data_IF_573720880517
#
_entry.id   IF_573720880517
#
_cell.length_a   1.000
_cell.length_b   1.000
_cell.length_c   1.000
_cell.angle_alpha   90.00
_cell.angle_beta   90.00
_cell.angle_gamma   90.00
#
_symmetry.space_group_name_H-M   'P 1'
#
loop_
_entity.id
_entity.type
_entity.pdbx_description
1 polymer ?
#
# COMPACT_ATOMS: atom_id res chain seq x y z
N UNK A 1 24.11 7.59 44.33
CA UNK A 1 24.23 6.88 43.47
C UNK A 1 23.44 7.69 42.29
N UNK A 2 24.02 8.68 40.96
CA UNK A 2 22.50 9.47 40.37
C UNK A 2 22.44 8.28 39.29
N UNK A 3 21.33 8.06 38.60
CA UNK A 3 21.29 7.78 37.57
C UNK A 3 21.05 8.97 36.54
N UNK A 4 21.32 8.80 34.91
CA UNK A 4 20.92 9.10 34.22
C UNK A 4 19.44 9.60 33.54
N UNK A 5 19.04 10.33 33.20
CA UNK A 5 17.50 10.33 32.48
C UNK A 5 18.01 9.71 31.32
N UNK A 6 17.28 9.17 30.92
CA UNK A 6 16.84 8.52 29.34
C UNK A 6 16.44 9.43 28.26
N UNK A 7 17.19 9.36 27.02
CA UNK A 7 17.07 9.82 25.91
C UNK A 7 15.21 9.21 25.13
N UNK A 8 15.46 10.24 24.88
CA UNK A 8 13.97 9.84 24.09
C UNK A 8 14.05 9.24 22.85
N UNK A 9 13.31 8.01 21.91
CA UNK A 9 13.64 7.36 21.27
C UNK A 9 12.23 7.98 20.26
N UNK A 10 13.23 8.38 18.74
CA UNK A 10 12.07 9.00 18.22
C UNK A 10 11.41 8.00 17.11
N UNK A 11 10.01 8.23 16.90
CA UNK A 11 9.33 7.45 16.29
C UNK A 11 8.39 6.91 16.82
N UNK A 12 6.99 7.06 16.90
CA UNK A 12 5.93 6.42 17.73
C UNK A 12 4.52 6.55 16.45
N UNK A 13 4.42 6.16 15.49
CA UNK A 13 3.69 6.23 14.58
C UNK A 13 2.32 5.34 14.69
N UNK A 14 2.18 5.27 16.30
CA UNK A 14 1.01 4.96 17.06
C UNK A 14 -0.01 5.96 17.57
N UNK A 15 0.33 7.17 17.86
CA UNK A 15 -0.15 8.03 18.78
C UNK A 15 -1.30 8.94 18.04
N UNK A 16 -1.83 8.70 16.86
CA UNK A 16 -2.59 10.23 16.13
C UNK A 16 -3.99 9.52 16.35
N UNK A 17 -5.20 9.51 17.58
CA UNK A 17 -5.97 9.28 17.88
C UNK A 17 -6.67 10.78 18.30
N UNK A 18 -6.70 11.81 17.68
CA UNK A 18 -7.57 13.12 17.66
C UNK A 18 -8.83 13.17 17.37
N UNK A 19 -10.06 13.05 18.15
CA UNK A 19 -10.93 13.30 17.92
C UNK A 19 -11.70 14.13 16.75
N UNK A 20 -12.65 13.73 15.94
CA UNK A 20 -12.98 14.52 15.08
C UNK A 20 -13.99 15.65 15.19
N UNK A 21 -13.67 17.05 15.12
CA UNK A 21 -14.82 18.58 15.22
C UNK A 21 -14.62 18.73 13.98
N UNK A 22 -15.29 18.68 13.36
CA UNK A 22 -16.07 20.10 11.68
C UNK A 22 -15.34 20.93 11.56
N UNK A 23 -14.50 20.74 10.61
CA UNK A 23 -14.37 22.51 10.11
C UNK A 23 -13.85 21.32 8.81
N UNK A 24 -14.31 22.00 7.72
CA UNK A 24 -14.13 21.68 6.02
C UNK A 24 -12.54 22.13 5.86
N UNK A 25 -11.84 21.35 5.90
CA UNK A 25 -10.45 20.85 5.68
C UNK A 25 -10.29 21.03 4.15
N UNK A 26 -9.85 21.85 3.35
CA UNK A 26 -9.12 21.83 2.20
C UNK A 26 -8.09 20.71 2.18
N UNK A 27 -8.42 19.37 1.58
CA UNK A 27 -7.79 18.32 1.68
C UNK A 27 -6.44 18.97 0.79
N UNK A 28 -5.77 19.31 1.82
CA UNK A 28 -4.25 19.62 1.52
C UNK A 28 -3.34 18.38 0.55
N UNK A 29 -3.18 18.49 -0.38
CA UNK A 29 -2.37 17.56 -1.73
C UNK A 29 -1.56 17.11 -0.97
N UNK A 30 -1.08 15.59 -0.72
CA UNK A 30 0.08 14.96 0.29
C UNK A 30 0.80 15.36 -0.65
N UNK A 31 2.47 15.78 0.18
CA UNK A 31 3.58 15.76 -0.17
C UNK A 31 4.02 14.98 -1.22
N UNK A 32 3.86 13.28 -0.92
CA UNK A 32 3.70 12.53 -1.97
C UNK A 32 3.62 12.69 -3.30
N UNK A 33 1.89 13.34 -3.05
CA UNK A 33 0.88 13.25 -4.75
C UNK A 33 2.08 14.43 -5.13
N UNK A 34 2.60 15.68 -4.19
CA UNK A 34 2.90 16.76 -5.41
C UNK A 34 4.58 16.35 -5.82
N UNK A 35 5.21 15.31 -5.28
CA UNK A 35 6.96 15.26 -5.51
C UNK A 35 6.42 14.04 -6.68
N UNK A 36 5.45 13.24 -6.75
CA UNK A 36 5.06 12.31 -8.08
C UNK A 36 4.55 13.59 -9.33
N UNK A 37 3.76 14.35 -9.16
CA UNK A 37 3.62 15.43 -10.05
C UNK A 37 4.34 16.13 -10.72
N UNK A 38 5.73 16.79 -9.76
CA UNK A 38 6.90 17.36 -9.90
C UNK A 38 7.95 16.33 -10.65
N UNK A 39 8.35 15.10 -10.57
CA UNK A 39 9.17 14.52 -10.82
C UNK A 39 8.76 14.09 -12.64
N UNK A 40 7.11 13.56 -12.93
CA UNK A 40 6.55 13.40 -13.78
C UNK A 40 6.68 14.27 -14.95
N UNK A 41 6.40 15.69 -14.09
CA UNK A 41 6.54 16.68 -14.98
C UNK A 41 7.95 17.24 -15.32
N UNK A 42 8.97 16.72 -15.11
CA UNK A 42 10.78 16.45 -15.43
C UNK A 42 10.66 15.68 -16.12
N UNK A 43 9.90 14.68 -16.53
CA UNK A 43 10.14 13.74 -17.46
C UNK A 43 11.15 13.05 -17.04
N UNK A 44 10.88 12.25 -15.68
CA UNK A 44 11.31 11.23 -14.88
C UNK A 44 10.60 10.38 -15.27
N UNK A 45 11.17 8.85 -15.66
CA UNK A 45 10.76 7.18 -15.75
C UNK A 45 9.54 7.60 -14.29
N UNK A 46 8.22 7.12 -14.72
CA UNK A 46 6.88 7.32 -13.78
C UNK A 46 7.27 5.99 -13.01
N UNK A 47 8.18 4.90 -13.21
CA UNK A 47 7.91 3.81 -12.55
C UNK A 47 9.07 3.66 -11.09
N UNK A 48 9.74 4.19 -11.09
CA UNK A 48 10.84 4.82 -9.87
C UNK A 48 10.28 5.74 -9.15
N UNK A 49 9.83 6.64 -9.88
CA UNK A 49 8.91 7.85 -9.28
C UNK A 49 7.70 7.49 -8.36
N UNK A 50 6.66 6.44 -8.75
CA UNK A 50 5.78 5.47 -8.13
C UNK A 50 6.08 5.30 -6.92
N UNK A 51 7.58 4.37 -7.28
CA UNK A 51 8.03 3.62 -5.56
C UNK A 51 8.58 4.64 -5.15
N UNK A 52 9.53 6.25 -5.09
CA UNK A 52 9.64 6.84 -4.21
C UNK A 52 8.11 7.64 -3.80
N UNK A 53 7.19 7.65 -4.15
CA UNK A 53 5.99 8.23 -3.98
C UNK A 53 5.47 7.40 -2.86
N UNK A 54 4.83 6.03 -3.23
CA UNK A 54 4.65 5.08 -2.03
C UNK A 54 5.37 5.43 -0.81
N UNK A 55 6.93 5.41 -0.86
CA UNK A 55 7.69 5.60 -0.09
C UNK A 55 7.24 6.82 0.80
N UNK A 56 7.56 7.97 0.31
CA UNK A 56 6.91 8.67 0.97
C UNK A 56 5.73 9.24 1.83
N UNK A 57 4.75 8.65 1.31
CA UNK A 57 3.34 8.63 1.47
C UNK A 57 3.11 8.16 3.12
N UNK A 58 2.29 9.25 3.80
CA UNK A 58 2.47 9.07 5.09
C UNK A 58 0.92 8.38 6.34
N UNK A 59 -0.17 8.63 5.25
CA UNK A 59 -1.39 8.33 5.91
C UNK A 59 -1.83 6.91 6.01
N UNK A 60 -1.91 6.26 6.86
CA UNK A 60 -2.64 4.88 7.21
C UNK A 60 -3.91 4.49 6.06
N UNK A 61 -4.51 5.90 5.97
CA UNK A 61 -6.27 5.77 5.31
C UNK A 61 -6.07 6.76 4.98
N UNK A 62 -7.11 7.74 3.79
CA UNK A 62 -7.91 8.28 3.56
C UNK A 62 -9.44 8.38 2.94
N UNK A 63 -10.12 9.13 2.84
CA UNK A 63 -11.22 9.68 2.12
C UNK A 63 -10.99 10.21 0.28
N UNK A 64 -11.12 9.52 -0.46
CA UNK A 64 -10.98 10.75 -1.55
C UNK A 64 -12.35 10.11 -2.45
N UNK A 65 -12.44 11.20 -3.32
CA UNK A 65 -13.86 10.80 -4.21
C UNK A 65 -14.97 10.03 -3.52
N UNK A 66 -15.18 10.05 -2.51
CA UNK A 66 -16.13 9.16 -1.72
C UNK A 66 -15.70 8.27 -1.51
N UNK A 67 -14.68 7.61 -1.63
CA UNK A 67 -14.46 6.06 -1.69
C UNK A 67 -12.91 6.18 -0.11
N UNK A 68 -13.10 5.18 0.54
CA UNK A 68 -12.33 5.01 1.65
C UNK A 68 -11.42 4.18 1.14
N UNK A 69 -9.62 4.46 1.34
CA UNK A 69 -9.26 3.59 0.96
C UNK A 69 -8.24 3.31 2.59
N UNK A 70 -7.62 2.15 2.41
CA UNK A 70 -7.68 1.60 3.88
C UNK A 70 -5.79 0.68 3.47
N UNK A 71 -4.96 1.68 3.25
CA UNK A 71 -3.46 1.62 2.96
C UNK A 71 -3.05 0.28 3.71
N UNK A 72 -3.52 0.95 4.98
CA UNK A 72 -2.41 -0.09 6.14
C UNK A 72 -3.68 -1.00 7.36
N UNK A 73 -3.74 -1.97 6.89
CA UNK A 73 -4.60 -2.89 7.34
C UNK A 73 -4.25 -2.83 9.22
N UNK A 74 -5.18 -2.67 9.94
CA UNK A 74 -4.82 -3.33 11.34
C UNK A 74 -3.51 -2.52 11.87
N UNK A 75 -3.01 -1.26 11.31
CA UNK A 75 -1.29 -0.94 11.74
C UNK A 75 -0.30 -1.72 11.22
N UNK A 76 -0.42 -3.23 10.84
CA UNK A 76 0.49 -3.91 10.28
C UNK A 76 0.89 -4.38 8.98
N UNK A 77 -0.44 -4.25 8.07
CA UNK A 77 0.02 -4.57 7.18
C UNK A 77 -0.26 -4.00 6.31
N UNK A 78 0.36 -3.50 4.98
CA UNK A 78 0.50 -2.46 4.08
C UNK A 78 0.27 -3.05 2.34
N UNK A 79 -0.99 -2.72 1.79
CA UNK A 79 -1.30 -2.77 0.49
C UNK A 79 -0.74 -1.78 0.24
N UNK A 80 0.00 -2.16 -0.31
CA UNK A 80 1.25 -1.30 -1.62
C UNK A 80 0.23 -0.79 -2.62
N UNK A 81 -0.49 -2.32 -3.34
CA UNK A 81 -1.09 -1.29 -4.77
C UNK A 81 -2.27 -0.65 -4.63
N UNK A 82 -3.31 -1.14 -3.16
CA UNK A 82 -4.06 0.03 -3.13
C UNK A 82 -3.57 1.51 -3.60
N UNK A 83 -2.55 1.74 -3.01
CA UNK A 83 -1.97 2.87 -2.81
C UNK A 83 -1.12 3.09 -3.80
N UNK A 84 -0.32 2.52 -5.24
CA UNK A 84 -0.53 2.64 -6.27
C UNK A 84 -1.61 3.16 -7.39
N UNK A 85 -2.66 2.62 -7.09
CA UNK A 85 -3.23 2.97 -7.60
C UNK A 85 -4.25 4.51 -7.30
N UNK A 86 -4.48 4.76 -6.12
CA UNK A 86 -4.41 5.91 -5.56
C UNK A 86 -4.00 7.05 -6.44
N UNK A 87 -2.13 6.60 -6.71
CA UNK A 87 -1.27 7.86 -6.62
C UNK A 87 -1.51 7.58 -8.27
N UNK A 88 -1.27 6.22 -8.74
CA UNK A 88 -1.72 6.42 -10.61
C UNK A 88 -3.10 6.95 -10.70
N UNK A 89 -3.90 6.94 -10.04
CA UNK A 89 -4.97 8.08 -10.64
C UNK A 89 -5.21 9.46 -10.42
N UNK A 90 -4.27 9.84 -9.81
CA UNK A 90 -3.80 11.06 -9.71
C UNK A 90 -3.32 12.20 -10.77
N UNK A 91 -2.22 11.10 -11.42
CA UNK A 91 -1.20 11.15 -12.49
C UNK A 91 -1.69 11.11 -13.39
N UNK A 92 -3.00 10.61 -13.80
CA UNK A 92 -3.68 10.37 -14.69
C UNK A 92 -3.58 10.66 -16.38
N UNK A 93 -2.94 10.10 -16.80
CA UNK A 93 -2.33 10.42 -18.58
C UNK A 93 -0.77 11.57 -18.47
N UNK A 94 0.04 11.31 -17.27
CA UNK A 94 1.70 10.63 -17.35
C UNK A 94 1.59 9.53 -17.75
N UNK A 95 1.22 8.70 -17.18
CA UNK A 95 1.23 7.24 -17.22
C UNK A 95 0.89 6.37 -18.79
N UNK A 96 0.99 5.37 -19.55
CA UNK A 96 0.20 4.56 -20.75
C UNK A 96 -0.21 4.08 -19.95
N UNK A 97 -1.64 3.67 -20.17
CA UNK A 97 -2.93 3.09 -19.88
C UNK A 97 -2.98 1.65 -19.74
N UNK A 98 -2.33 1.43 -21.04
CA UNK A 98 -1.66 -0.59 -20.76
C UNK A 98 -0.69 -0.55 -19.89
N UNK A 99 0.57 0.17 -19.69
CA UNK A 99 1.40 -0.27 -18.72
C UNK A 99 1.23 -0.08 -17.24
N UNK A 100 0.43 0.99 -16.72
CA UNK A 100 -0.74 1.37 -15.54
C UNK A 100 -1.03 0.14 -15.51
N UNK A 101 -2.19 -0.68 -16.35
CA UNK A 101 -2.95 -1.85 -16.00
C UNK A 101 -2.27 -2.70 -16.18
N UNK A 102 -0.74 -3.01 -16.28
CA UNK A 102 -0.10 -4.33 -16.03
C UNK A 102 0.61 -4.23 -14.93
N UNK A 103 0.77 -2.92 -14.27
CA UNK A 103 1.57 -2.50 -13.22
C UNK A 103 0.48 -3.01 -12.54
N UNK A 104 -0.65 -2.36 -12.33
CA UNK A 104 -2.10 -2.57 -11.09
C UNK A 104 -2.09 -3.86 -11.08
N UNK A 105 -2.45 -4.88 -11.94
CA UNK A 105 -2.68 -6.12 -12.14
C UNK A 105 -1.41 -6.92 -11.68
N UNK A 106 -0.54 -6.95 -12.00
CA UNK A 106 0.68 -7.73 -12.17
C UNK A 106 1.26 -7.60 -10.64
N UNK A 107 0.70 -7.44 -10.32
CA UNK A 107 1.12 -7.49 -8.66
C UNK A 107 3.16 -6.99 -8.42
N UNK A 108 3.65 -6.91 -9.27
CA UNK A 108 5.16 -6.99 -9.74
C UNK A 108 5.40 -5.68 -9.24
N UNK A 109 6.71 -5.50 -9.07
CA UNK A 109 7.67 -4.70 -8.75
C UNK A 109 8.16 -4.28 -10.19
N UNK A 110 7.78 -2.80 -10.56
CA UNK A 110 7.96 -2.71 -12.20
C UNK A 110 9.20 -3.21 -12.32
N UNK A 111 9.76 -4.30 -13.17
CA UNK A 111 11.12 -5.22 -13.78
C UNK A 111 12.70 -4.28 -13.88
N UNK A 112 12.19 -2.88 -14.26
CA UNK A 112 13.07 -1.76 -13.79
C UNK A 112 13.90 -1.48 -12.88
N UNK A 113 13.33 -2.31 -11.32
CA UNK A 113 13.58 -1.57 -10.02
C UNK A 113 13.46 -3.32 -9.39
N UNK A 114 15.17 -3.17 -8.66
CA UNK A 114 14.76 -4.27 -7.74
C UNK A 114 14.66 -4.31 -6.71
N UNK A 115 14.12 -5.44 -6.22
CA UNK A 115 13.63 -5.82 -4.95
C UNK A 115 14.43 -5.09 -3.72
N UNK A 116 15.64 -4.97 -3.49
CA UNK A 116 16.97 -4.27 -2.37
C UNK A 116 16.01 -2.45 -2.97
N UNK A 117 16.24 -2.13 -4.21
CA UNK A 117 15.89 -0.77 -4.57
C UNK A 117 14.38 -0.54 -4.05
N UNK A 118 13.44 -1.75 -4.14
CA UNK A 118 12.41 -1.11 -3.25
C UNK A 118 12.25 -1.20 -1.92
N UNK A 119 13.24 -2.12 -1.58
CA UNK A 119 13.18 -2.35 0.27
C UNK A 119 13.50 -0.77 0.80
N UNK A 120 14.65 -0.76 -0.04
CA UNK A 120 15.34 1.35 0.13
C UNK A 120 14.26 2.36 0.12
N UNK A 121 13.62 2.36 -0.93
CA UNK A 121 12.39 3.13 -1.29
C UNK A 121 11.22 3.47 -0.30
N UNK A 122 11.11 2.21 0.53
CA UNK A 122 9.32 1.95 1.45
C UNK A 122 10.55 1.85 2.93
N UNK A 123 11.89 1.65 3.14
CA UNK A 123 12.34 1.96 4.34
C UNK A 123 11.84 0.53 5.24
N UNK A 124 12.61 0.26 6.01
CA UNK A 124 12.41 -0.84 7.00
C UNK A 124 11.17 -1.42 7.48
N UNK A 125 9.87 -0.16 8.24
CA UNK A 125 9.22 -0.64 9.20
C UNK A 125 8.14 -0.89 7.37
N UNK A 126 8.02 0.28 6.90
CA UNK A 126 6.75 0.16 5.57
C UNK A 126 6.99 -1.64 4.74
N UNK A 127 8.38 -1.77 4.25
CA UNK A 127 8.43 -2.83 4.21
C UNK A 127 8.26 -4.23 4.70
N UNK A 128 8.96 -4.19 6.40
CA UNK A 128 8.07 -5.26 6.96
C UNK A 128 6.38 -5.01 7.01
N UNK A 129 5.87 -3.93 6.89
CA UNK A 129 4.68 -4.06 6.74
C UNK A 129 3.84 -4.50 5.23
N UNK A 130 4.75 -4.54 4.69
CA UNK A 130 4.73 -4.96 3.35
C UNK A 130 4.61 -6.48 2.84
N UNK A 131 5.88 -6.85 3.88
CA UNK A 131 6.26 -8.06 4.09
C UNK A 131 4.61 -9.32 4.95
N UNK A 132 4.05 -8.36 6.22
CA UNK A 132 3.13 -8.52 6.91
C UNK A 132 1.90 -9.02 5.66
N UNK A 133 1.84 -7.89 4.62
CA UNK A 133 0.42 -8.19 3.85
C UNK A 133 0.65 -8.87 2.95
N UNK A 134 1.54 -9.68 2.32
CA UNK A 134 2.28 -10.32 1.37
C UNK A 134 1.83 -11.92 2.59
N UNK A 135 2.70 -11.84 3.14
CA UNK A 135 2.26 -13.60 3.85
C UNK A 135 0.91 -13.62 5.13
N UNK A 136 0.92 -12.73 5.42
CA UNK A 136 -0.32 -12.51 6.27
C UNK A 136 -1.45 -12.58 5.50
N UNK A 137 -2.03 -12.03 4.47
CA UNK A 137 -3.52 -11.67 4.05
C UNK A 137 -3.19 -12.43 2.70
N UNK A 138 -2.11 -12.19 1.71
CA UNK A 138 -2.22 -13.07 0.27
C UNK A 138 -2.01 -14.29 0.74
N UNK A 139 -1.08 -14.71 1.44
CA UNK A 139 -0.75 -16.28 1.60
C UNK A 139 -2.31 -16.92 2.30
N UNK A 140 -2.67 -16.11 3.14
CA UNK A 140 -3.47 -16.94 4.08
C UNK A 140 -5.02 -17.22 2.83
N UNK A 141 -5.18 -15.85 1.91
CA UNK A 141 -6.18 -16.44 0.97
C UNK A 141 -6.07 -17.17 0.22
N UNK A 142 -4.56 -17.45 0.06
CA UNK A 142 -4.40 -18.94 -1.53
C UNK A 142 -4.61 -19.87 -0.49
N UNK A 143 -4.55 -20.18 0.48
CA UNK A 143 -4.94 -21.28 1.38
C UNK A 143 -6.54 -21.55 1.44
N UNK A 144 -7.16 -20.22 1.91
CA UNK A 144 -8.29 -20.51 2.17
C UNK A 144 -9.09 -21.15 0.41
N UNK A 145 -8.69 -20.27 -0.51
CA UNK A 145 -8.98 -20.87 -1.90
C UNK A 145 -8.58 -22.24 -2.22
N UNK A 146 -7.43 -23.03 -1.59
CA UNK A 146 -6.89 -24.33 -2.18
C UNK A 146 -8.35 -25.01 -0.96
N UNK A 147 -8.42 -24.60 0.33
CA UNK A 147 -8.99 -25.22 0.84
C UNK A 147 -10.43 -25.55 0.26
N UNK A 148 -11.25 -24.49 0.06
CA UNK A 148 -12.21 -24.70 -0.83
C UNK A 148 -12.86 -25.09 -2.03
N UNK A 149 -11.69 -25.27 -2.61
CA UNK A 149 -11.50 -25.83 -3.62
C UNK A 149 -11.64 -27.54 -3.67
N UNK A 150 -10.85 -27.56 -2.66
CA UNK A 150 -10.83 -29.62 -1.92
C UNK A 150 -12.07 -29.65 -1.56
N UNK A 151 -12.82 -28.97 -0.59
CA UNK A 151 -14.28 -29.10 -0.26
C UNK A 151 -15.33 -29.23 -1.63
N UNK A 152 -15.18 -28.42 -2.63
CA UNK A 152 -15.66 -28.49 -3.85
C UNK A 152 -15.76 -29.44 -4.66
N UNK A 153 -14.52 -30.14 -4.70
CA UNK A 153 -14.10 -31.25 -5.51
C UNK A 153 -14.36 -32.67 -4.54
N UNK A 154 -14.13 -32.59 -3.27
CA UNK A 154 -15.10 -33.61 -2.45
C UNK A 154 -16.64 -33.58 -2.67
N UNK A 155 -17.33 -32.74 -2.65
CA UNK A 155 -18.58 -32.53 -2.82
C UNK A 155 -18.92 -33.03 -4.71
N UNK A 156 -18.50 -32.81 -5.22
CA UNK A 156 -18.29 -33.25 -6.39
C UNK A 156 -18.60 -34.36 -6.69
N UNK A 157 -17.56 -35.08 -6.26
CA UNK A 157 -16.84 -36.61 -6.21
C UNK A 157 -18.05 -37.57 -5.46
N UNK A 158 -19.00 -36.91 -4.39
CA UNK A 158 -19.67 -37.47 -3.82
C UNK A 158 -21.22 -37.18 -4.58
N UNK A 159 -21.50 -36.52 -5.60
CA UNK A 159 -22.69 -35.66 -6.19
C UNK A 159 -23.42 -35.19 -5.19
N UNK A 160 -23.26 -34.12 -4.04
CA UNK A 160 -23.53 -33.32 -3.17
C UNK A 160 -23.56 -32.00 -4.16
N UNK A 161 -24.75 -31.32 -4.06
CA UNK A 161 -25.25 -30.35 -4.45
C UNK A 161 -24.33 -29.30 -4.18
N UNK A 162 -23.90 -27.96 -5.18
CA UNK A 162 -22.86 -27.00 -4.93
C UNK A 162 -23.57 -26.05 -4.47
N UNK A 163 -24.27 -25.83 -3.17
CA UNK A 163 -25.46 -24.94 -2.56
C UNK A 163 -25.14 -25.31 -0.93
#
# INVERSE_FOLDING_TARGET
MSQPPATPQPNDWTQVSGSPSETAITQAVPEAILHLRTALAAGAPWRPAVLEALGRWTLPEETFNGRRYRYLLLGEAFDWLLLAERLCADVDGAIPVDEKERFLFGGQIPGTVDEDKFRDCLGPSKYRAYMNYHYGVVLEEALQLVSEEEVRKRHLSRSYSDT
#
